data_IF_232601859585
#
_entry.id   IF_232601859585
#
_cell.length_a   1.000
_cell.length_b   1.000
_cell.length_c   1.000
_cell.angle_alpha   90.00
_cell.angle_beta   90.00
_cell.angle_gamma   90.00
#
_symmetry.space_group_name_H-M   'P 1'
#
loop_
_entity.id
_entity.type
_entity.pdbx_description
1 polymer ?
#
# COMPACT_ATOMS: atom_id res chain seq x y z
N UNK A 1 -9.02 13.75 -91.31
CA UNK A 1 -8.17 14.23 -92.11
C UNK A 1 -7.64 14.76 -91.24
N UNK A 2 -6.33 14.85 -91.22
CA UNK A 2 -5.44 15.79 -90.61
C UNK A 2 -5.14 14.96 -89.33
N UNK A 3 -4.12 14.51 -88.66
CA UNK A 3 -2.17 14.56 -88.52
C UNK A 3 -2.03 15.36 -87.91
N UNK A 4 -0.49 14.69 -87.35
CA UNK A 4 0.70 15.25 -86.76
C UNK A 4 0.67 15.14 -85.52
N UNK A 5 1.47 14.77 -84.37
CA UNK A 5 2.50 14.03 -83.73
C UNK A 5 2.65 15.39 -82.53
N UNK A 6 3.77 14.26 -81.41
CA UNK A 6 4.61 14.53 -80.90
C UNK A 6 4.65 13.87 -79.47
N UNK A 7 5.31 13.00 -78.75
CA UNK A 7 6.45 12.45 -79.24
C UNK A 7 7.04 13.07 -77.66
N UNK A 8 7.41 11.82 -76.65
CA UNK A 8 8.39 11.78 -75.78
C UNK A 8 8.59 10.29 -75.35
N UNK A 9 9.80 10.12 -75.14
CA UNK A 9 10.54 8.82 -74.98
C UNK A 9 10.46 8.91 -73.63
N UNK A 10 10.16 7.52 -72.82
CA UNK A 10 10.66 7.82 -71.19
C UNK A 10 11.06 5.89 -71.38
N UNK A 11 12.30 5.61 -70.53
CA UNK A 11 13.38 4.73 -71.29
C UNK A 11 12.95 3.47 -69.83
N UNK A 12 12.49 2.25 -70.33
CA UNK A 12 13.09 0.78 -69.57
C UNK A 12 13.09 0.59 -68.17
N UNK A 13 11.55 0.42 -68.05
CA UNK A 13 11.19 -0.69 -66.93
C UNK A 13 12.59 -1.55 -66.52
N UNK A 14 12.86 -1.68 -65.74
CA UNK A 14 13.69 -3.12 -65.16
C UNK A 14 14.23 -2.89 -63.79
N UNK A 15 13.44 -3.72 -62.76
CA UNK A 15 14.32 -4.28 -61.88
C UNK A 15 14.51 -3.29 -60.92
N UNK A 16 13.78 -2.99 -60.06
CA UNK A 16 14.31 -3.12 -58.25
C UNK A 16 13.84 -4.08 -57.42
N UNK A 17 14.67 -4.81 -56.82
CA UNK A 17 14.68 -5.87 -55.78
C UNK A 17 14.19 -5.24 -54.39
N UNK A 18 12.84 -6.46 -54.36
CA UNK A 18 12.10 -6.28 -53.13
C UNK A 18 13.30 -5.86 -51.76
N UNK A 19 13.49 -4.80 -51.30
CA UNK A 19 13.90 -4.82 -49.91
C UNK A 19 13.35 -5.24 -48.61
N UNK A 20 13.96 -6.02 -48.74
CA UNK A 20 13.17 -6.51 -47.45
C UNK A 20 13.07 -5.64 -46.21
N UNK A 21 11.41 -5.97 -45.12
CA UNK A 21 11.45 -5.01 -44.09
C UNK A 21 11.49 -5.98 -43.49
N UNK A 22 12.51 -5.33 -43.04
CA UNK A 22 13.47 -5.81 -41.50
C UNK A 22 12.50 -5.09 -40.60
N UNK A 23 11.14 -5.25 -40.22
CA UNK A 23 10.87 -4.75 -38.85
C UNK A 23 11.19 -5.58 -37.85
N UNK A 24 12.33 -5.43 -36.68
CA UNK A 24 12.23 -5.66 -35.95
C UNK A 24 13.50 -5.51 -35.21
N UNK A 25 13.39 -4.25 -34.83
CA UNK A 25 14.40 -3.77 -33.58
C UNK A 25 13.87 -2.53 -33.05
N UNK A 26 12.66 -2.92 -32.02
CA UNK A 26 12.47 -1.73 -31.12
C UNK A 26 13.65 -1.59 -30.19
N UNK A 27 14.29 -0.66 -30.16
CA UNK A 27 14.99 -0.84 -28.80
C UNK A 27 14.59 -0.84 -27.43
N UNK A 28 14.62 -2.25 -26.83
CA UNK A 28 13.94 -2.08 -25.23
C UNK A 28 14.80 -0.94 -24.59
N UNK A 29 14.16 -0.27 -23.41
CA UNK A 29 14.89 0.70 -22.88
C UNK A 29 15.50 0.16 -21.97
N UNK A 30 17.17 0.49 -21.72
CA UNK A 30 17.75 0.31 -20.43
C UNK A 30 16.95 -0.17 -19.43
N UNK A 31 16.90 -1.63 -18.85
CA UNK A 31 16.61 -2.32 -17.66
C UNK A 31 17.73 -1.34 -16.75
N UNK A 32 16.62 -0.18 -16.29
CA UNK A 32 16.86 0.63 -14.75
C UNK A 32 17.15 -0.64 -13.88
N UNK A 33 19.11 -0.79 -14.19
CA UNK A 33 19.48 -1.47 -13.01
C UNK A 33 18.57 -1.44 -11.64
N UNK A 34 18.63 -2.18 -11.11
CA UNK A 34 17.71 -2.30 -9.36
C UNK A 34 18.65 -1.42 -8.87
N UNK A 35 18.17 -0.20 -7.82
CA UNK A 35 19.03 0.14 -6.94
C UNK A 35 19.42 -0.91 -6.08
N UNK A 36 20.62 -0.79 -5.85
CA UNK A 36 21.31 -1.48 -4.61
C UNK A 36 20.55 -1.55 -3.51
N UNK A 37 20.28 -2.70 -2.88
CA UNK A 37 19.45 -2.88 -1.35
C UNK A 37 20.74 -2.16 -0.64
N UNK A 38 20.33 -1.33 -0.10
CA UNK A 38 21.37 -0.83 1.41
C UNK A 38 21.13 -1.67 2.27
N UNK A 39 22.50 -2.31 2.11
CA UNK A 39 23.05 -3.41 3.29
C UNK A 39 23.09 -3.38 4.33
N UNK A 40 22.37 -2.55 5.12
CA UNK A 40 21.79 -2.46 6.87
C UNK A 40 20.54 -1.41 6.37
N UNK A 41 19.85 -2.00 5.79
CA UNK A 41 18.34 -1.42 5.84
C UNK A 41 17.64 -2.26 7.66
N UNK A 42 16.91 -1.76 8.36
CA UNK A 42 15.49 -2.44 9.12
C UNK A 42 15.35 -3.66 8.37
N UNK A 43 14.63 -4.65 9.34
CA UNK A 43 13.83 -5.55 8.40
C UNK A 43 12.61 -5.15 8.20
N UNK A 44 11.58 -4.84 8.97
CA UNK A 44 10.84 -4.43 8.30
C UNK A 44 10.54 -3.33 7.32
N UNK A 45 11.77 -2.34 7.23
CA UNK A 45 11.73 -1.67 6.11
C UNK A 45 11.93 -2.25 5.05
N UNK A 46 12.98 -3.78 5.05
CA UNK A 46 13.63 -4.27 3.71
C UNK A 46 12.53 -5.24 3.18
N UNK A 47 11.44 -5.66 4.31
CA UNK A 47 10.53 -6.17 3.64
C UNK A 47 9.31 -5.56 3.31
N UNK A 48 9.14 -4.49 3.43
CA UNK A 48 8.34 -3.22 3.09
C UNK A 48 8.71 -2.82 1.17
N UNK A 49 10.34 -2.86 1.37
CA UNK A 49 10.77 -1.97 0.02
C UNK A 49 10.75 -3.34 -1.17
N UNK A 50 10.53 -4.62 -0.10
CA UNK A 50 10.58 -5.72 -1.44
C UNK A 50 9.06 -5.85 -1.69
N UNK A 51 7.88 -5.62 -0.87
CA UNK A 51 6.80 -5.49 -1.32
C UNK A 51 5.92 -4.37 -2.44
N UNK A 52 7.04 -3.10 -2.18
CA UNK A 52 6.92 -2.19 -2.94
C UNK A 52 7.25 -2.89 -4.38
N UNK A 53 8.81 -3.34 -4.15
CA UNK A 53 9.54 -2.97 -5.49
C UNK A 53 8.74 -3.96 -6.38
N UNK A 54 8.34 -6.00 -5.72
CA UNK A 54 7.77 -6.58 -6.50
C UNK A 54 6.58 -6.77 -6.84
N UNK A 55 5.37 -5.75 -6.15
CA UNK A 55 4.07 -5.36 -5.88
C UNK A 55 3.41 -6.92 -5.20
N UNK A 56 4.37 -7.15 -4.54
CA UNK A 56 3.51 -8.23 -3.43
C UNK A 56 2.42 -7.46 -2.69
N UNK A 57 1.25 -8.95 -2.31
CA UNK A 57 0.49 -8.46 -1.15
C UNK A 57 0.70 -9.79 0.05
N UNK A 58 0.21 -9.72 0.97
CA UNK A 58 0.65 -10.54 2.01
C UNK A 58 0.38 -10.10 3.28
N UNK A 59 1.04 -10.64 4.35
CA UNK A 59 1.70 -10.39 6.01
C UNK A 59 2.88 -10.98 6.37
N UNK A 60 3.17 -9.59 6.83
CA UNK A 60 4.36 -9.29 7.33
C UNK A 60 4.41 -9.70 9.22
N UNK A 61 4.80 -10.63 9.66
CA UNK A 61 5.01 -10.98 11.20
C UNK A 61 6.06 -10.18 11.64
N UNK A 62 6.16 -9.33 12.55
CA UNK A 62 7.33 -8.59 13.09
C UNK A 62 7.20 -9.72 14.87
N UNK A 63 8.50 -9.54 15.48
CA UNK A 63 8.69 -9.95 16.66
C UNK A 63 9.74 -9.41 17.12
N UNK A 64 9.25 -8.97 18.44
CA UNK A 64 10.39 -7.58 19.45
C UNK A 64 10.53 -8.58 20.55
N UNK A 65 11.49 -9.59 21.18
CA UNK A 65 11.22 -9.70 22.73
C UNK A 65 9.78 -10.79 22.70
N UNK A 66 8.43 -10.71 23.63
CA UNK A 66 7.12 -11.07 23.68
C UNK A 66 6.09 -10.15 22.62
N UNK A 67 7.02 -9.00 22.49
CA UNK A 67 5.99 -8.13 21.56
C UNK A 67 5.68 -8.79 19.95
N UNK A 68 4.39 -8.82 19.64
CA UNK A 68 4.17 -9.28 17.93
C UNK A 68 3.18 -8.11 17.58
N UNK A 69 3.69 -8.26 16.33
CA UNK A 69 2.80 -7.21 15.40
C UNK A 69 2.58 -8.40 14.11
N UNK A 70 1.39 -7.95 13.56
CA UNK A 70 0.95 -8.14 12.22
C UNK A 70 0.46 -7.50 11.20
N UNK A 71 1.00 -7.16 10.42
CA UNK A 71 0.75 -6.06 9.46
C UNK A 71 0.34 -7.10 7.86
N UNK A 72 -0.51 -6.41 7.70
CA UNK A 72 -1.63 -7.18 6.05
C UNK A 72 -0.82 -5.75 5.03
N UNK A 73 -0.66 -6.15 4.08
CA UNK A 73 0.14 -5.36 2.81
C UNK A 73 -0.71 -5.55 1.78
N UNK A 74 -1.91 -4.67 1.13
CA UNK A 74 -2.29 -5.17 -0.23
C UNK A 74 -2.17 -4.21 -1.18
N UNK A 75 -1.75 -4.37 -2.53
CA UNK A 75 -1.72 -3.13 -3.65
C UNK A 75 -0.70 -2.04 -3.14
N UNK A 76 0.33 -2.36 -2.80
CA UNK A 76 1.19 -1.23 -2.33
C UNK A 76 0.90 -0.66 -1.05
N UNK A 77 0.16 -1.12 -0.24
CA UNK A 77 -0.44 -0.42 1.03
C UNK A 77 -0.73 -1.29 2.21
N UNK A 78 -0.28 -0.55 3.54
CA UNK A 78 -0.78 -1.38 4.66
C UNK A 78 -2.34 -1.07 5.03
N UNK A 79 -2.97 -2.16 5.18
CA UNK A 79 -4.83 -2.33 4.80
C UNK A 79 -5.14 -2.34 6.35
N UNK A 80 -3.88 -3.57 7.11
CA UNK A 80 -3.80 -3.34 8.73
C UNK A 80 -2.99 -3.52 9.32
N UNK A 81 -2.81 -3.26 10.38
CA UNK A 81 -1.76 -3.70 11.80
C UNK A 81 -2.30 -3.91 12.81
N UNK A 82 -1.87 -5.60 13.58
CA UNK A 82 -2.41 -5.87 14.37
C UNK A 82 -1.25 -5.54 15.57
N UNK A 83 -1.34 -4.72 16.48
CA UNK A 83 -0.68 -4.42 17.30
C UNK A 83 -1.46 -3.83 18.82
N UNK A 84 -0.96 -4.34 19.85
CA UNK A 84 -1.37 -3.64 21.14
C UNK A 84 -2.14 -2.34 21.23
N UNK A 85 -1.11 -1.22 20.31
CA UNK A 85 -1.08 -0.26 20.59
C UNK A 85 -1.81 0.62 19.30
N UNK A 86 -2.23 -0.47 18.53
CA UNK A 86 -3.39 -0.20 17.34
C UNK A 86 -4.44 -0.64 17.92
N UNK A 87 -4.87 -1.30 19.05
CA UNK A 87 -6.11 -2.00 18.98
C UNK A 87 -7.34 -1.09 19.70
N UNK A 88 -8.52 -1.60 19.54
CA UNK A 88 -9.79 -1.14 19.77
C UNK A 88 -9.27 -0.02 21.14
N UNK A 89 -8.92 -0.83 22.49
CA UNK A 89 -8.83 -0.11 22.98
C UNK A 89 -8.01 1.24 23.37
N UNK A 90 -6.56 0.93 22.46
CA UNK A 90 -6.22 1.78 22.14
C UNK A 90 -6.48 2.98 21.82
N UNK A 91 -7.38 2.90 20.40
CA UNK A 91 -8.30 3.76 19.73
C UNK A 91 -9.45 4.67 20.70
N UNK A 92 -10.36 3.72 21.87
CA UNK A 92 -10.96 4.17 23.02
C UNK A 92 -10.37 5.41 23.79
N UNK A 93 -9.06 4.84 24.19
CA UNK A 93 -7.97 5.66 24.76
C UNK A 93 -7.96 7.09 24.20
N UNK A 94 -7.31 7.02 22.56
CA UNK A 94 -6.99 8.07 21.65
C UNK A 94 -8.19 9.22 21.88
N UNK A 95 -9.37 8.29 21.31
CA UNK A 95 -10.98 9.25 21.70
C UNK A 95 -11.05 9.69 23.13
N UNK A 96 -10.60 9.30 24.26
CA UNK A 96 -10.77 10.27 25.31
C UNK A 96 -9.87 10.94 25.53
N UNK A 97 -8.41 10.86 25.01
CA UNK A 97 -7.41 12.14 25.26
C UNK A 97 -7.52 12.73 24.54
N UNK A 98 -7.86 13.03 23.03
CA UNK A 98 -8.10 13.73 22.41
C UNK A 98 -9.86 14.63 22.75
N UNK A 99 -10.36 14.66 23.63
CA UNK A 99 -11.92 15.33 24.74
C UNK A 99 -12.74 14.88 23.39
N UNK A 100 -13.04 13.52 22.35
CA UNK A 100 -13.88 13.37 21.36
C UNK A 100 -14.87 12.85 22.36
N UNK A 101 -14.62 12.18 23.33
CA UNK A 101 -15.78 11.01 24.20
C UNK A 101 -14.91 11.48 25.50
N UNK A 102 -16.18 11.61 26.70
CA UNK A 102 -15.70 11.44 28.49
C UNK A 102 -16.58 10.15 28.62
N UNK A 103 -16.55 9.98 30.55
CA UNK A 103 -16.52 8.96 30.58
C UNK A 103 -18.00 8.79 30.48
N UNK A 104 -18.89 9.95 30.63
CA UNK A 104 -20.35 9.31 30.21
C UNK A 104 -20.58 9.41 29.03
N UNK A 105 -20.36 9.39 27.94
CA UNK A 105 -20.54 9.12 26.89
C UNK A 105 -19.74 7.66 27.00
N UNK A 106 -18.94 7.10 27.16
CA UNK A 106 -18.02 5.69 27.09
C UNK A 106 -19.24 5.12 27.91
N UNK A 107 -19.18 5.11 28.91
CA UNK A 107 -20.51 4.43 29.42
C UNK A 107 -21.73 3.87 28.27
N UNK A 108 -22.20 5.22 27.97
CA UNK A 108 -23.36 4.47 27.09
C UNK A 108 -22.92 4.32 26.01
N UNK A 109 -21.38 4.02 25.56
CA UNK A 109 -21.15 3.82 24.20
C UNK A 109 -21.07 2.07 24.80
N UNK A 110 -20.74 1.82 25.93
CA UNK A 110 -20.68 0.20 26.02
C UNK A 110 -21.54 -0.47 26.58
N UNK A 111 -22.84 0.34 26.74
CA UNK A 111 -24.09 -0.29 26.78
C UNK A 111 -24.45 -0.58 25.21
N UNK A 112 -24.76 -0.04 24.21
CA UNK A 112 -24.42 -0.22 23.30
C UNK A 112 -24.20 -0.99 22.53
N UNK A 113 -22.59 -1.12 22.71
CA UNK A 113 -21.96 -2.37 22.05
C UNK A 113 -22.03 -3.44 22.65
N UNK A 114 -22.63 -3.75 23.74
CA UNK A 114 -23.15 -4.95 24.44
C UNK A 114 -24.48 -5.36 23.76
N UNK A 115 -25.68 -3.94 24.06
CA UNK A 115 -26.73 -4.53 23.28
C UNK A 115 -27.01 -5.16 21.55
N UNK A 116 -26.14 -4.47 20.51
CA UNK A 116 -25.68 -4.58 19.50
C UNK A 116 -24.91 -5.45 19.05
N UNK A 117 -23.96 -5.77 19.91
CA UNK A 117 -23.08 -7.27 19.87
C UNK A 117 -21.63 -6.24 18.76
N UNK A 118 -21.63 -5.43 18.70
CA UNK A 118 -20.59 -4.36 18.11
C UNK A 118 -19.36 -3.96 18.75
N UNK A 119 -18.29 -3.98 18.32
CA UNK A 119 -16.98 -2.90 18.72
C UNK A 119 -17.15 -1.65 19.40
N UNK A 120 -16.62 -1.50 20.94
CA UNK A 120 -16.75 -0.26 21.31
C UNK A 120 -16.50 0.97 20.53
N UNK A 121 -15.18 1.23 19.89
CA UNK A 121 -15.08 2.27 18.93
C UNK A 121 -16.28 2.66 18.20
N UNK A 122 -16.96 1.15 17.77
CA UNK A 122 -18.38 1.82 16.44
C UNK A 122 -19.48 2.18 17.28
N UNK A 123 -19.48 1.49 18.55
CA UNK A 123 -20.67 1.90 19.80
C UNK A 123 -20.78 3.44 19.67
N UNK A 124 -19.54 3.80 19.68
CA UNK A 124 -19.30 5.43 20.15
C UNK A 124 -19.15 6.20 18.36
N UNK A 125 -19.34 5.84 17.38
CA UNK A 125 -20.02 5.81 16.09
C UNK A 125 -21.20 6.09 16.36
N UNK A 126 -21.93 4.91 16.05
CA UNK A 126 -23.45 4.69 16.26
C UNK A 126 -24.41 5.86 17.13
N UNK A 127 -23.69 6.15 18.05
CA UNK A 127 -23.79 6.99 19.17
C UNK A 127 -23.71 8.24 19.01
N UNK A 128 -23.35 8.19 17.75
CA UNK A 128 -22.84 9.74 17.03
C UNK A 128 -21.96 10.66 17.83
N UNK A 129 -20.74 10.48 19.21
CA UNK A 129 -20.21 11.24 19.70
C UNK A 129 -18.59 11.66 18.76
N UNK A 130 -18.19 10.55 17.33
CA UNK A 130 -17.86 10.42 16.58
C UNK A 130 -17.94 10.33 15.44
N UNK A 131 -17.58 10.86 14.58
CA UNK A 131 -18.14 10.73 13.14
C UNK A 131 -17.24 9.21 12.43
N UNK A 132 -17.71 8.61 11.54
CA UNK A 132 -16.91 7.35 10.95
C UNK A 132 -15.16 7.69 10.54
N UNK A 133 -15.27 9.33 9.85
CA UNK A 133 -14.39 9.80 9.31
C UNK A 133 -13.37 9.89 10.49
N UNK A 134 -13.67 10.45 11.54
CA UNK A 134 -12.87 10.80 12.39
C UNK A 134 -12.19 9.28 13.13
N UNK A 135 -13.11 8.15 13.36
CA UNK A 135 -12.84 6.69 13.33
C UNK A 135 -11.60 6.54 12.69
N UNK A 136 -11.97 6.44 11.68
CA UNK A 136 -11.17 6.21 10.43
C UNK A 136 -9.55 7.26 10.65
N UNK A 137 -9.55 7.95 10.41
CA UNK A 137 -8.22 9.33 10.74
C UNK A 137 -7.55 8.62 12.49
N UNK A 138 -8.31 8.14 13.17
CA UNK A 138 -7.32 7.84 14.46
C UNK A 138 -7.15 6.59 14.21
N UNK A 139 -7.43 5.70 14.09
CA UNK A 139 -7.12 4.37 13.45
C UNK A 139 -5.79 4.18 12.43
N UNK A 140 -5.71 5.54 11.60
CA UNK A 140 -4.91 5.41 10.88
C UNK A 140 -3.54 5.97 11.52
N UNK A 141 -3.85 6.99 12.05
CA UNK A 141 -2.40 7.79 12.82
C UNK A 141 -2.09 6.79 13.44
N UNK A 142 -2.87 6.01 14.75
CA UNK A 142 -2.07 5.01 15.51
C UNK A 142 -1.65 3.58 14.88
N UNK A 143 -2.30 3.60 13.59
CA UNK A 143 -1.37 2.36 13.19
C UNK A 143 -0.19 2.67 11.97
N UNK A 144 -0.10 4.49 12.12
CA UNK A 144 1.14 4.98 11.71
C UNK A 144 2.00 5.01 12.47
N UNK A 145 1.99 5.78 13.64
CA UNK A 145 2.69 5.49 14.88
C UNK A 145 3.57 4.09 15.04
N UNK A 146 2.41 3.45 14.86
CA UNK A 146 3.19 2.44 15.33
C UNK A 146 4.13 1.34 14.49
N UNK A 147 3.94 1.46 12.79
CA UNK A 147 4.92 0.99 11.97
C UNK A 147 5.90 1.70 11.72
N UNK A 148 5.53 3.30 11.85
CA UNK A 148 6.79 4.53 11.97
C UNK A 148 8.29 3.84 13.23
N UNK A 149 7.51 3.41 14.38
CA UNK A 149 7.89 3.00 15.68
C UNK A 149 8.66 1.65 15.02
N UNK A 150 8.04 0.89 14.21
CA UNK A 150 8.87 -0.55 13.94
C UNK A 150 9.57 -0.63 12.62
N UNK A 151 9.57 -0.16 12.21
CA UNK A 151 10.52 0.47 10.81
C UNK A 151 11.42 1.13 11.07
N UNK A 152 11.97 1.58 12.52
CA UNK A 152 13.10 2.10 13.04
C UNK A 152 14.03 0.87 13.75
N UNK A 153 13.31 -0.19 13.78
CA UNK A 153 14.23 -1.17 14.88
C UNK A 153 14.64 -2.57 14.02
N UNK A 154 16.10 -1.84 14.73
CA UNK A 154 16.91 -3.11 14.51
C UNK A 154 16.87 -4.30 14.49
N UNK A 155 16.42 -4.78 15.71
CA UNK A 155 16.11 -5.93 16.76
C UNK A 155 15.45 -6.48 16.46
N UNK A 156 14.19 -6.40 15.63
CA UNK A 156 13.38 -7.32 14.97
C UNK A 156 13.37 -8.46 14.59
N UNK A 157 12.44 -9.26 14.78
CA UNK A 157 12.48 -10.92 13.74
C UNK A 157 11.00 -10.38 12.46
N UNK A 158 11.57 -10.47 11.55
CA UNK A 158 10.71 -10.08 10.38
C UNK A 158 10.11 -11.59 9.27
N UNK A 159 9.16 -11.74 9.13
CA UNK A 159 8.31 -12.88 8.68
C UNK A 159 7.44 -12.75 7.86
N UNK A 160 7.72 -12.67 6.38
CA UNK A 160 6.47 -12.22 5.39
C UNK A 160 6.25 -13.70 4.79
N UNK A 161 4.73 -13.71 4.46
CA UNK A 161 4.02 -14.39 3.44
C UNK A 161 3.19 -13.80 2.51
N UNK A 162 3.90 -13.79 1.37
CA UNK A 162 3.12 -13.07 0.68
C UNK A 162 2.19 -13.77 -0.40
N UNK A 163 1.16 -14.17 0.54
CA UNK A 163 -0.28 -14.25 0.00
C UNK A 163 -1.17 -14.03 0.91
N UNK A 164 -2.26 -13.41 0.27
CA UNK A 164 -3.56 -12.12 1.11
C UNK A 164 -4.31 -13.03 0.93
N UNK A 165 -4.36 -13.72 2.74
CA UNK A 165 -5.74 -13.96 3.22
C UNK A 165 -7.16 -13.88 2.22
N UNK A 166 -8.03 -14.16 2.12
CA UNK A 166 -9.17 -13.94 1.84
C UNK A 166 -10.10 -13.23 3.28
N UNK A 167 -10.85 -12.46 3.23
CA UNK A 167 -11.13 -12.00 4.51
C UNK A 167 -10.35 -10.72 5.52
N UNK A 168 -9.37 -10.67 4.90
CA UNK A 168 -8.38 -9.32 5.22
C UNK A 168 -9.20 -7.90 5.63
N UNK A 169 -9.66 -7.72 7.07
CA UNK A 169 -10.18 -6.28 6.83
C UNK A 169 -9.54 -5.14 7.14
N UNK A 170 -9.97 -3.91 6.21
CA UNK A 170 -9.50 -2.79 6.35
C UNK A 170 -9.55 -2.32 6.93
N UNK A 171 -8.63 -1.90 7.76
CA UNK A 171 -8.62 -0.77 9.66
C UNK A 171 -7.95 0.45 9.19
N UNK A 172 -7.01 0.29 8.63
CA UNK A 172 -6.18 1.39 7.60
C UNK A 172 -5.55 1.63 6.11
N UNK A 173 -5.70 2.98 5.80
CA UNK A 173 -5.05 2.39 4.18
C UNK A 173 -3.65 3.78 4.01
N UNK A 174 -2.35 3.33 4.54
CA UNK A 174 -1.09 3.41 4.51
C UNK A 174 -0.30 3.33 3.27
N UNK A 175 -0.07 3.80 2.40
CA UNK A 175 0.70 4.29 1.30
C UNK A 175 2.39 3.24 2.01
N UNK A 176 2.65 2.27 1.14
CA UNK A 176 4.10 1.74 1.53
C UNK A 176 4.99 3.29 0.84
N UNK A 177 4.78 3.32 -0.32
CA UNK A 177 6.13 4.78 -0.47
C UNK A 177 5.92 5.67 0.56
N UNK A 178 4.42 6.40 1.17
CA UNK A 178 4.88 7.27 2.14
C UNK A 178 5.78 6.35 3.38
N UNK A 179 5.52 5.92 3.96
CA UNK A 179 5.77 4.55 4.69
C UNK A 179 7.19 4.92 4.87
N UNK A 180 7.70 4.42 3.84
CA UNK A 180 9.40 4.23 3.58
C UNK A 180 10.17 5.66 3.29
N UNK A 181 9.14 6.92 2.92
CA UNK A 181 9.98 8.22 3.09
C UNK A 181 10.07 8.61 4.53
N UNK A 182 9.03 8.20 5.50
CA UNK A 182 9.18 8.98 6.46
C UNK A 182 9.79 8.34 7.39
N UNK A 183 10.15 7.50 7.56
CA UNK A 183 11.45 6.20 7.82
C UNK A 183 12.71 6.53 7.71
N UNK A 184 13.12 6.98 6.41
CA UNK A 184 14.34 7.81 6.08
C UNK A 184 14.77 8.73 6.75
#
# INVERSE_FOLDING_TARGET
MFDQSDGIDLPSSSGLELEGLSRDAAAQPPRQAAPAVPRNLPPLFAAFYHALREGCSGTVTVAIGEERAVVTISSGRVISVSHPNSSGDAVVQAMKRFGLINDKALEKAERIARRKAMLLEEAAVAARYVSAGTLANIREKLCEEVLLDLLLRRDCDVSAVWTLRKGSREMCVLPLPYLLKEAQ
#
